data_IF_624506705971
#
_entry.id   IF_624506705971
#
_cell.length_a   1.000
_cell.length_b   1.000
_cell.length_c   1.000
_cell.angle_alpha   90.00
_cell.angle_beta   90.00
_cell.angle_gamma   90.00
#
_symmetry.space_group_name_H-M   'P 1'
#
loop_
_entity.id
_entity.type
_entity.pdbx_description
1 polymer ?
#
# COMPACT_ATOMS: atom_id res chain seq x y z
N UNK A 1 -19.71 25.50 21.67
CA UNK A 1 -19.22 24.00 21.36
C UNK A 1 -17.73 24.08 20.91
N UNK A 2 -16.74 24.05 21.64
CA UNK A 2 -15.40 23.65 22.20
C UNK A 2 -14.98 22.87 20.31
N UNK A 3 -14.11 23.67 20.08
CA UNK A 3 -13.61 23.50 18.65
C UNK A 3 -12.47 23.07 19.42
N UNK A 4 -12.37 21.12 19.20
CA UNK A 4 -11.49 20.46 19.56
C UNK A 4 -10.23 20.44 18.67
N UNK A 5 -9.35 20.37 18.76
CA UNK A 5 -7.75 20.25 17.52
C UNK A 5 -7.08 19.51 17.94
N UNK A 6 -5.98 18.82 17.62
CA UNK A 6 -4.61 18.12 17.36
C UNK A 6 -3.72 19.06 16.97
N UNK A 7 -2.67 19.32 17.09
CA UNK A 7 -1.84 19.82 16.71
C UNK A 7 -0.36 18.64 16.50
N UNK A 8 0.46 19.10 16.36
CA UNK A 8 2.03 19.04 16.00
C UNK A 8 3.26 20.29 15.88
N UNK A 9 3.59 20.32 17.28
CA UNK A 9 5.29 20.98 17.02
C UNK A 9 6.60 20.53 16.20
N UNK A 10 7.15 20.96 15.66
CA UNK A 10 8.39 20.81 15.05
C UNK A 10 9.17 21.43 15.44
N UNK A 11 9.98 21.36 15.72
CA UNK A 11 11.38 21.50 16.35
C UNK A 11 12.66 21.17 15.14
N UNK A 12 13.04 22.19 14.36
CA UNK A 12 13.62 22.05 13.51
C UNK A 12 15.04 22.43 13.58
N UNK A 13 15.15 23.15 14.91
CA UNK A 13 16.29 22.99 15.43
C UNK A 13 16.97 21.73 16.11
N UNK A 14 16.27 21.20 17.15
CA UNK A 14 17.03 19.89 18.06
C UNK A 14 15.84 18.85 17.37
N UNK A 15 15.30 19.00 15.79
CA UNK A 15 14.81 17.33 15.24
C UNK A 15 13.78 17.02 16.44
N UNK A 16 13.35 17.45 17.10
CA UNK A 16 12.18 16.79 17.71
C UNK A 16 10.37 17.39 17.69
N UNK A 17 9.93 16.62 17.61
CA UNK A 17 8.34 16.11 17.49
C UNK A 17 7.73 16.38 18.82
N UNK A 18 6.43 17.20 19.05
CA UNK A 18 5.94 17.26 20.30
C UNK A 18 4.49 17.35 19.69
N UNK A 19 4.00 16.49 19.41
CA UNK A 19 2.25 16.02 20.00
C UNK A 19 1.44 16.46 20.73
N UNK A 20 0.51 17.33 20.71
CA UNK A 20 -0.27 18.06 21.62
C UNK A 20 -1.92 17.80 21.57
N UNK A 21 -3.00 18.24 22.14
CA UNK A 21 -4.39 17.84 21.69
C UNK A 21 -4.77 19.36 22.41
N UNK A 22 -5.71 20.22 22.06
CA UNK A 22 -6.50 21.32 22.23
C UNK A 22 -7.83 20.89 22.56
N UNK A 23 -8.62 20.39 24.12
CA UNK A 23 -9.88 20.18 24.08
C UNK A 23 -10.55 18.68 23.62
N UNK A 24 -9.63 17.66 23.73
CA UNK A 24 -10.29 16.42 24.40
C UNK A 24 -11.24 16.00 22.61
N UNK A 25 -11.16 16.79 22.01
CA UNK A 25 -12.38 16.05 20.39
C UNK A 25 -12.04 15.23 19.00
N UNK A 26 -10.89 16.14 19.25
CA UNK A 26 -10.12 14.98 17.64
C UNK A 26 -8.70 14.85 18.16
N UNK A 27 -8.79 13.59 18.01
CA UNK A 27 -7.37 12.71 18.80
C UNK A 27 -6.49 12.83 17.52
N UNK A 28 -4.66 13.17 17.95
CA UNK A 28 -3.91 12.77 17.24
C UNK A 28 -3.96 11.34 17.24
N UNK A 29 -4.04 10.41 16.44
CA UNK A 29 -3.84 9.11 16.10
C UNK A 29 -2.34 8.23 15.89
N UNK A 30 -1.19 9.34 15.89
CA UNK A 30 0.04 9.17 15.78
C UNK A 30 0.83 9.47 14.50
N UNK A 31 2.35 8.55 14.15
CA UNK A 31 2.68 8.95 12.98
C UNK A 31 2.96 10.27 12.68
N UNK A 32 3.46 11.04 13.45
CA UNK A 32 4.00 12.27 13.16
C UNK A 32 5.61 11.95 12.59
N UNK A 33 6.12 12.62 11.73
CA UNK A 33 7.27 12.21 11.44
C UNK A 33 8.15 14.10 10.47
N UNK A 34 9.12 13.53 10.97
CA UNK A 34 10.08 14.66 10.34
C UNK A 34 11.41 14.28 9.81
N UNK A 35 10.91 14.32 8.34
CA UNK A 35 12.20 14.15 7.09
C UNK A 35 12.94 15.02 6.81
N UNK A 36 14.24 14.80 6.80
CA UNK A 36 15.12 15.69 6.31
C UNK A 36 15.53 15.94 4.86
N UNK A 37 15.16 16.60 4.08
CA UNK A 37 15.40 16.59 2.47
C UNK A 37 16.87 17.66 2.30
N UNK A 38 17.53 17.42 1.08
CA UNK A 38 18.33 18.83 0.81
C UNK A 38 18.58 19.92 0.83
N UNK A 39 19.41 20.69 1.12
CA UNK A 39 18.72 22.60 1.19
C UNK A 39 17.97 22.69 2.40
N UNK A 40 18.49 22.07 3.54
CA UNK A 40 17.98 22.09 4.65
C UNK A 40 16.39 21.79 4.73
N UNK A 41 15.38 21.35 3.59
CA UNK A 41 13.82 21.45 3.73
C UNK A 41 13.87 20.36 4.67
N UNK A 42 12.69 20.02 5.21
CA UNK A 42 12.24 19.17 5.89
C UNK A 42 10.62 19.07 5.53
N UNK A 43 10.38 17.31 5.14
CA UNK A 43 9.17 17.06 5.14
C UNK A 43 8.33 17.09 6.62
N UNK A 44 7.16 17.66 7.00
CA UNK A 44 6.15 17.70 8.42
C UNK A 44 4.84 16.58 7.95
N UNK A 45 4.81 15.71 8.89
CA UNK A 45 3.46 15.15 8.70
C UNK A 45 2.77 14.09 9.80
N UNK A 46 1.68 13.99 9.92
CA UNK A 46 0.99 13.85 10.95
C UNK A 46 -0.65 12.79 10.40
N UNK A 47 -0.83 12.17 10.91
CA UNK A 47 -2.08 11.55 10.73
C UNK A 47 -3.40 11.76 12.40
N UNK A 48 -4.08 12.36 11.65
CA UNK A 48 -5.02 12.75 12.94
C UNK A 48 -6.57 12.23 12.48
N UNK A 49 -7.00 11.99 13.58
CA UNK A 49 -8.86 11.53 13.46
C UNK A 49 -9.42 12.25 13.90
N UNK A 50 -10.45 13.30 13.22
CA UNK A 50 -11.51 13.78 13.28
C UNK A 50 -12.57 13.89 14.43
N UNK A 51 -12.68 12.14 14.87
CA UNK A 51 -13.13 12.37 15.99
C UNK A 51 -14.46 11.73 14.96
N UNK A 52 -15.76 11.28 15.60
CA UNK A 52 -17.34 10.67 15.23
C UNK A 52 -18.40 11.74 14.97
N UNK A 53 -17.74 13.20 15.29
CA UNK A 53 -18.90 14.23 14.81
C UNK A 53 -18.84 14.85 14.00
N UNK A 54 -20.12 15.12 13.66
CA UNK A 54 -20.24 15.87 11.65
C UNK A 54 -19.80 17.14 11.63
N UNK A 55 -18.67 17.37 11.49
CA UNK A 55 -18.31 18.66 11.39
C UNK A 55 -18.32 19.25 9.54
N UNK A 56 -18.89 20.56 9.50
CA UNK A 56 -19.42 21.21 8.33
C UNK A 56 -18.13 22.00 7.71
N UNK A 57 -17.36 21.98 8.76
CA UNK A 57 -15.95 22.90 8.42
C UNK A 57 -14.91 22.18 9.65
N UNK A 58 -13.58 22.04 8.33
CA UNK A 58 -12.48 22.20 9.05
C UNK A 58 -11.18 22.76 8.87
N UNK A 59 -10.43 23.23 9.76
CA UNK A 59 -9.61 24.03 9.36
C UNK A 59 -8.05 23.36 9.79
N UNK A 60 -7.42 23.51 9.03
CA UNK A 60 -5.62 23.53 9.17
C UNK A 60 -5.02 24.49 9.14
N UNK A 61 -4.20 24.93 10.30
CA UNK A 61 -3.47 25.89 10.49
C UNK A 61 -2.11 25.61 10.66
N UNK A 62 -1.20 26.52 9.93
CA UNK A 62 0.33 26.29 10.06
C UNK A 62 0.69 27.61 10.05
N UNK A 63 1.85 27.31 11.14
CA UNK A 63 2.53 28.54 11.95
C UNK A 63 3.52 28.15 12.27
N UNK A 64 4.44 29.19 13.33
CA UNK A 64 5.63 29.50 13.96
C UNK A 64 4.88 29.32 15.50
N UNK A 65 5.77 28.65 16.60
CA UNK A 65 5.07 29.50 17.87
C UNK A 65 6.69 28.48 18.20
N UNK A 66 6.76 30.08 19.44
CA UNK A 66 8.05 29.47 20.08
C UNK A 66 8.25 28.78 21.40
N UNK A 67 6.97 27.95 21.58
CA UNK A 67 6.95 26.74 22.86
C UNK A 67 6.31 25.12 22.08
N UNK A 68 6.37 24.66 22.69
CA UNK A 68 6.06 23.17 22.34
C UNK A 68 3.95 22.77 22.76
N UNK A 69 3.68 24.17 22.64
CA UNK A 69 1.99 24.33 22.90
C UNK A 69 1.82 24.75 21.03
N UNK A 70 0.33 24.31 21.09
CA UNK A 70 -0.18 25.21 19.86
C UNK A 70 -0.71 26.18 19.64
N UNK A 71 -0.06 26.76 20.22
CA UNK A 71 -0.66 28.52 20.14
C UNK A 71 0.51 28.91 18.99
N UNK A 72 0.01 28.99 18.04
CA UNK A 72 -0.12 29.92 16.30
C UNK A 72 -0.26 31.51 16.73
N UNK A 73 0.36 32.22 16.17
CA UNK A 73 0.60 33.27 15.87
C UNK A 73 0.39 34.20 16.80
N UNK A 74 0.88 33.82 17.79
CA UNK A 74 1.56 35.25 18.70
C UNK A 74 2.75 35.74 19.40
N UNK A 75 3.57 35.29 18.04
CA UNK A 75 4.62 35.77 17.96
C UNK A 75 5.15 37.56 17.03
N UNK A 76 5.38 37.97 17.48
CA UNK A 76 5.64 39.32 17.05
C UNK A 76 6.96 38.98 16.00
N UNK A 77 6.62 39.23 14.56
CA UNK A 77 7.57 39.03 14.00
C UNK A 77 8.52 39.69 13.45
N UNK A 78 9.85 39.79 13.59
CA UNK A 78 10.95 40.82 13.36
C UNK A 78 11.11 41.44 11.81
N UNK A 79 9.76 41.06 10.72
CA UNK A 79 10.44 41.44 9.80
C UNK A 79 11.38 40.63 8.69
N UNK A 80 11.81 40.05 9.41
CA UNK A 80 12.71 38.93 8.60
C UNK A 80 11.94 37.44 8.23
N UNK A 81 11.77 36.59 6.94
CA UNK A 81 11.89 35.65 6.83
C UNK A 81 12.34 34.68 7.73
N UNK A 82 11.65 33.65 8.53
CA UNK A 82 12.19 32.87 9.02
C UNK A 82 12.11 31.44 8.96
N UNK A 83 11.16 31.07 7.95
CA UNK A 83 11.01 30.11 7.38
C UNK A 83 10.14 30.25 6.20
N UNK A 84 9.98 28.71 4.68
CA UNK A 84 9.75 28.61 4.01
C UNK A 84 8.41 27.60 3.65
N UNK A 85 6.71 28.17 3.93
CA UNK A 85 6.11 26.67 3.24
C UNK A 85 5.91 26.38 2.11
N UNK A 86 6.07 25.23 1.57
CA UNK A 86 5.80 24.83 0.63
C UNK A 86 4.99 23.50 0.18
N UNK A 87 3.94 23.60 -0.24
CA UNK A 87 3.36 21.70 -0.59
C UNK A 87 2.20 21.41 0.74
N UNK A 88 1.70 21.79 1.27
CA UNK A 88 0.75 21.75 2.51
C UNK A 88 -0.22 21.23 1.74
N UNK A 89 -0.83 20.18 2.52
CA UNK A 89 -1.79 18.89 1.77
C UNK A 89 -2.39 18.02 2.99
N UNK A 90 -3.87 17.79 2.50
CA UNK A 90 -4.87 17.09 3.39
C UNK A 90 -5.12 16.13 2.70
N UNK A 91 -5.00 14.41 3.19
CA UNK A 91 -5.99 13.72 2.24
C UNK A 91 -6.05 12.78 3.54
N UNK A 92 -7.34 12.19 2.87
CA UNK A 92 -8.10 10.92 3.45
C UNK A 92 -7.07 9.79 3.82
N UNK A 93 -6.74 9.63 5.05
CA UNK A 93 -5.84 8.10 4.89
C UNK A 93 -5.02 8.04 6.35
N UNK A 94 -4.38 6.99 6.07
CA UNK A 94 -3.80 6.58 7.38
C UNK A 94 -1.70 6.40 7.20
N UNK A 95 -1.77 7.42 6.08
CA UNK A 95 -0.08 7.76 5.51
C UNK A 95 -0.36 8.60 4.16
N UNK A 96 0.78 9.57 4.15
CA UNK A 96 1.15 10.37 3.22
C UNK A 96 1.40 9.55 1.70
N UNK A 97 0.51 9.87 1.05
CA UNK A 97 1.00 10.08 -0.50
C UNK A 97 2.03 11.11 -1.26
N UNK A 98 2.26 10.97 -2.42
CA UNK A 98 3.19 11.90 -3.03
C UNK A 98 2.16 13.26 -3.10
N UNK A 99 3.03 14.48 -2.96
CA UNK A 99 2.36 15.71 -3.36
C UNK A 99 1.64 15.66 -4.78
N UNK A 100 0.45 16.42 -5.04
CA UNK A 100 0.02 16.61 -5.97
C UNK A 100 -0.56 18.27 -5.66
N UNK A 101 0.19 18.89 -6.76
CA UNK A 101 -0.95 20.29 -6.62
C UNK A 101 -1.97 20.42 -7.05
N UNK A 102 -3.07 21.07 -5.85
CA UNK A 102 -4.31 21.75 -5.87
C UNK A 102 -4.66 23.29 -6.14
N UNK A 103 -5.27 23.46 -7.31
CA UNK A 103 -5.10 25.08 -7.70
C UNK A 103 -7.08 25.07 -7.80
N UNK A 104 -7.30 25.75 -5.98
CA UNK A 104 -8.85 26.15 -6.18
C UNK A 104 -9.69 24.90 -6.25
N UNK A 105 -9.34 23.35 -6.61
CA UNK A 105 -10.34 22.47 -6.58
C UNK A 105 -9.85 21.28 -5.46
N UNK A 106 -10.15 20.31 -5.25
CA UNK A 106 -9.57 18.89 -4.74
C UNK A 106 -9.32 18.25 -6.36
N UNK A 107 -8.58 17.38 -6.16
CA UNK A 107 -7.59 16.89 -7.04
C UNK A 107 -7.83 14.99 -6.51
N UNK A 108 -8.12 14.14 -7.64
CA UNK A 108 -8.43 13.00 -7.46
C UNK A 108 -6.82 12.09 -7.74
N UNK A 109 -6.39 11.83 -7.06
CA UNK A 109 -5.14 10.72 -7.49
C UNK A 109 -5.38 9.72 -8.24
N UNK A 110 -5.30 9.65 -9.83
CA UNK A 110 -4.98 8.89 -10.89
C UNK A 110 -4.09 7.27 -9.74
N UNK A 111 -4.84 6.31 -10.33
CA UNK A 111 -4.15 5.37 -10.13
C UNK A 111 -2.19 4.81 -10.70
N UNK A 112 -1.52 4.34 -9.77
CA UNK A 112 -0.16 4.04 -9.74
C UNK A 112 -0.31 2.95 -10.33
N UNK A 113 0.50 2.40 -11.76
CA UNK A 113 1.26 1.14 -12.28
C UNK A 113 1.91 1.06 -12.98
N UNK A 114 3.17 0.11 -12.35
CA UNK A 114 4.25 0.20 -13.04
C UNK A 114 4.16 -1.57 -13.61
N UNK A 115 4.95 -1.65 -14.89
CA UNK A 115 4.66 -3.02 -15.56
C UNK A 115 6.46 -3.03 -16.15
N UNK A 116 6.40 -4.27 -15.86
CA UNK A 116 8.07 -5.18 -16.22
C UNK A 116 7.76 -5.80 -17.71
N UNK A 117 7.98 -5.86 -18.38
CA UNK A 117 8.08 -6.46 -19.88
C UNK A 117 9.02 -6.56 -20.83
N UNK A 118 9.14 -7.56 -21.93
CA UNK A 118 10.12 -7.42 -22.32
C UNK A 118 11.39 -7.75 -21.86
N UNK A 119 12.30 -6.79 -22.55
CA UNK A 119 14.21 -7.64 -22.00
C UNK A 119 14.41 -7.66 -20.66
N UNK A 120 13.22 -6.35 -20.00
CA UNK A 120 14.10 -6.70 -18.81
C UNK A 120 12.78 -7.36 -17.42
N UNK A 121 11.93 -8.04 -18.07
CA UNK A 121 11.00 -9.27 -17.73
C UNK A 121 11.87 -10.66 -17.47
N UNK A 122 12.83 -10.49 -18.64
CA UNK A 122 13.42 -11.70 -19.21
C UNK A 122 14.50 -11.69 -18.83
N UNK A 123 15.63 -10.62 -18.10
CA UNK A 123 16.55 -10.38 -17.46
C UNK A 123 16.04 -11.18 -15.38
N UNK A 124 15.39 -10.51 -15.01
CA UNK A 124 14.85 -10.79 -13.90
C UNK A 124 13.79 -11.75 -13.69
N UNK A 125 13.01 -12.72 -14.45
CA UNK A 125 12.53 -13.64 -14.63
C UNK A 125 13.19 -15.19 -15.69
N UNK A 126 13.94 -14.48 -14.77
CA UNK A 126 15.38 -15.95 -16.25
C UNK A 126 14.38 -17.46 -15.86
N UNK A 127 14.07 -18.00 -16.97
CA UNK A 127 13.30 -19.05 -16.79
C UNK A 127 14.27 -20.28 -18.13
N UNK A 128 15.25 -19.83 -18.48
CA UNK A 128 16.61 -20.32 -19.45
C UNK A 128 16.27 -21.31 -18.29
N UNK A 129 16.24 -22.67 -18.79
CA UNK A 129 16.70 -24.15 -18.43
C UNK A 129 15.43 -24.23 -17.39
N UNK A 130 14.24 -23.90 -17.49
CA UNK A 130 13.04 -24.67 -16.65
C UNK A 130 12.55 -24.87 -18.33
N UNK A 131 11.96 -26.21 -18.15
CA UNK A 131 10.96 -26.90 -19.41
C UNK A 131 9.91 -25.97 -19.72
N UNK A 132 9.65 -25.66 -20.57
CA UNK A 132 8.57 -24.93 -21.22
C UNK A 132 7.03 -25.64 -20.73
N UNK A 133 7.22 -27.01 -19.94
CA UNK A 133 5.65 -27.60 -19.48
C UNK A 133 5.99 -27.21 -18.53
N UNK A 134 6.75 -26.58 -17.69
CA UNK A 134 6.76 -26.55 -15.72
C UNK A 134 6.72 -25.64 -15.90
N UNK A 135 5.92 -24.72 -15.47
CA UNK A 135 5.66 -23.42 -14.94
C UNK A 135 5.43 -23.43 -13.41
N UNK A 136 6.41 -22.97 -12.91
CA UNK A 136 6.49 -23.17 -11.48
C UNK A 136 7.14 -21.67 -11.01
N UNK A 137 6.79 -21.11 -9.54
CA UNK A 137 7.09 -20.26 -9.44
C UNK A 137 6.74 -19.79 -7.86
N UNK A 138 7.39 -18.39 -7.47
CA UNK A 138 6.84 -18.05 -6.31
C UNK A 138 6.45 -16.32 -6.30
N UNK A 139 5.67 -16.43 -5.63
CA UNK A 139 5.23 -14.62 -5.76
C UNK A 139 4.75 -14.39 -4.31
N UNK A 140 5.52 -13.19 -4.07
CA UNK A 140 5.23 -12.91 -2.69
C UNK A 140 5.10 -11.31 -2.92
N UNK A 141 4.01 -10.71 -2.41
CA UNK A 141 3.88 -9.16 -1.77
C UNK A 141 3.80 -8.70 -0.56
N UNK A 142 4.31 -7.45 -0.03
CA UNK A 142 3.46 -6.67 0.76
C UNK A 142 3.29 -5.27 0.63
N UNK A 143 2.29 -5.71 1.53
CA UNK A 143 1.13 -4.36 1.50
C UNK A 143 1.16 -3.48 2.80
N UNK A 144 0.46 -2.54 2.64
CA UNK A 144 -0.16 -1.40 3.68
C UNK A 144 -0.99 -1.17 3.02
N UNK A 145 -2.36 -1.57 3.68
CA UNK A 145 -3.65 -1.13 3.31
C UNK A 145 -4.66 -0.10 4.29
N UNK A 146 -4.52 1.06 3.96
CA UNK A 146 -5.72 2.40 4.86
C UNK A 146 -6.90 1.37 5.06
N UNK A 147 -7.38 1.42 6.16
CA UNK A 147 -8.77 1.12 6.66
C UNK A 147 -9.63 1.61 5.94
N UNK A 148 -9.65 2.84 5.88
CA UNK A 148 -10.50 3.97 4.96
C UNK A 148 -10.81 3.73 3.20
N UNK A 149 -10.12 2.90 3.32
CA UNK A 149 -10.12 2.17 2.01
C UNK A 149 -10.95 1.14 1.82
N UNK A 150 -12.13 0.70 2.08
CA UNK A 150 -13.23 -0.09 1.42
C UNK A 150 -13.47 0.24 0.02
N UNK A 151 -12.74 -0.17 -1.18
CA UNK A 151 -13.16 0.39 -2.13
C UNK A 151 -14.67 -0.65 -2.20
N UNK A 152 -15.68 -0.35 -3.48
CA UNK A 152 -16.31 -0.61 -4.18
C UNK A 152 -15.69 -1.99 -4.57
N UNK A 153 -16.88 -3.39 -4.41
CA UNK A 153 -16.78 -4.35 -5.25
C UNK A 153 -15.16 -4.69 -6.37
N UNK A 154 -14.36 -5.13 -6.36
CA UNK A 154 -13.10 -5.31 -7.20
C UNK A 154 -11.90 -5.55 -6.37
N UNK A 155 -11.13 -5.95 -7.77
CA UNK A 155 -9.63 -6.59 -7.12
C UNK A 155 -8.70 -5.74 -7.19
N UNK A 156 -8.03 -5.25 -6.08
CA UNK A 156 -7.09 -3.70 -6.61
C UNK A 156 -5.72 -4.30 -5.86
N UNK A 157 -4.70 -3.23 -6.18
CA UNK A 157 -3.43 -3.02 -5.90
C UNK A 157 -2.59 -4.28 -6.16
N UNK A 158 -2.80 -4.80 -7.75
CA UNK A 158 -2.76 -6.27 -7.82
C UNK A 158 -1.19 -6.21 -8.73
N UNK A 159 -0.30 -7.47 -7.47
CA UNK A 159 0.77 -7.81 -8.13
C UNK A 159 0.70 -9.28 -9.08
N UNK A 160 0.66 -8.97 -9.98
CA UNK A 160 0.03 -10.02 -11.23
C UNK A 160 1.31 -10.59 -11.96
N UNK A 161 1.95 -11.83 -12.10
CA UNK A 161 2.34 -12.07 -13.41
C UNK A 161 1.33 -12.87 -14.13
N UNK A 162 1.37 -12.35 -15.71
CA UNK A 162 0.82 -12.63 -16.81
C UNK A 162 1.30 -12.60 -17.92
N UNK A 163 0.63 -13.43 -18.84
CA UNK A 163 0.91 -13.54 -20.90
C UNK A 163 -0.47 -12.71 -20.96
N UNK A 164 -1.57 -12.68 -20.84
CA UNK A 164 -2.69 -11.85 -21.05
C UNK A 164 -3.82 -11.97 -20.22
N UNK A 165 -4.48 -11.49 -19.81
CA UNK A 165 -5.91 -11.86 -19.03
C UNK A 165 -6.18 -13.05 -18.54
N UNK A 166 -6.20 -14.14 -19.34
CA UNK A 166 -6.79 -15.38 -19.67
C UNK A 166 -6.11 -16.55 -19.01
N UNK A 167 -4.20 -15.56 -18.36
CA UNK A 167 -3.59 -16.53 -18.07
C UNK A 167 -2.36 -15.72 -17.28
N UNK A 168 -2.87 -16.24 -15.56
CA UNK A 168 -1.57 -15.22 -14.80
C UNK A 168 -1.77 -15.87 -13.34
N UNK A 169 -1.01 -15.53 -12.52
CA UNK A 169 -1.16 -15.36 -10.91
C UNK A 169 -0.95 -14.05 -10.82
N UNK A 170 -2.04 -13.91 -9.88
CA UNK A 170 -2.65 -12.37 -8.88
C UNK A 170 -2.71 -12.34 -7.67
N UNK A 171 -2.02 -11.93 -6.98
CA UNK A 171 -1.96 -11.65 -5.88
C UNK A 171 -2.97 -10.00 -5.65
N UNK A 172 -3.95 -9.76 -4.78
CA UNK A 172 -4.75 -8.58 -4.45
C UNK A 172 -5.36 -8.31 -3.33
N UNK A 173 -5.98 -7.14 -3.03
CA UNK A 173 -7.04 -6.50 -1.79
C UNK A 173 -8.30 -6.82 -2.78
N UNK A 174 -9.34 -7.49 -2.11
CA UNK A 174 -10.98 -7.70 -2.81
C UNK A 174 -11.39 -6.55 -2.23
N UNK A 175 -12.06 -5.85 -2.96
CA UNK A 175 -12.73 -4.43 -1.72
C UNK A 175 -14.37 -5.24 -2.04
N UNK A 176 -14.82 -4.90 -1.09
CA UNK A 176 -16.39 -4.88 -0.69
C UNK A 176 -16.76 -4.89 0.72
N UNK A 177 -17.72 -4.76 1.28
CA UNK A 177 -18.54 -5.00 2.46
C UNK A 177 -17.88 -5.47 3.58
N UNK A 178 -17.04 -6.73 3.01
CA UNK A 178 -15.88 -7.50 4.07
C UNK A 178 -15.06 -7.78 3.27
N UNK A 179 -14.09 -6.71 2.96
CA UNK A 179 -12.66 -6.75 1.99
C UNK A 179 -11.96 -7.96 2.48
N UNK A 180 -10.53 -8.84 1.98
CA UNK A 180 -9.74 -9.58 1.88
C UNK A 180 -9.03 -9.02 0.65
N UNK A 181 -7.72 -10.45 1.35
CA UNK A 181 -6.28 -10.74 0.33
C UNK A 181 -6.97 -11.54 -0.31
N UNK A 182 -6.61 -11.96 -1.50
CA UNK A 182 -6.21 -13.04 -2.84
C UNK A 182 -5.41 -13.46 -3.38
N UNK A 183 -5.22 -14.83 -3.44
CA UNK A 183 -4.58 -15.20 -4.82
C UNK A 183 -5.31 -15.93 -6.27
N UNK A 184 -5.24 -15.24 -6.80
CA UNK A 184 -6.02 -15.81 -8.21
C UNK A 184 -5.56 -16.33 -9.09
N UNK A 185 -5.46 -17.37 -9.48
CA UNK A 185 -4.94 -18.10 -10.60
C UNK A 185 -6.15 -18.60 -11.72
N UNK A 186 -5.25 -17.87 -12.80
CA UNK A 186 -6.02 -17.99 -14.32
C UNK A 186 -5.37 -19.08 -15.50
N UNK A 187 -6.03 -19.84 -16.41
CA UNK A 187 -5.34 -20.39 -17.36
C UNK A 187 -6.22 -20.68 -18.49
N UNK A 188 -6.22 -20.37 -19.55
CA UNK A 188 -7.17 -20.36 -20.61
C UNK A 188 -8.59 -19.80 -19.83
N UNK A 189 -8.71 -18.74 -19.87
CA UNK A 189 -9.88 -18.20 -18.89
C UNK A 189 -10.65 -18.80 -17.81
N UNK A 190 -10.30 -19.89 -17.83
CA UNK A 190 -11.19 -20.84 -16.45
C UNK A 190 -10.10 -20.35 -15.10
N UNK A 191 -10.85 -20.01 -14.01
CA UNK A 191 -10.21 -20.18 -12.69
C UNK A 191 -9.53 -21.52 -12.04
N UNK A 192 -8.47 -21.55 -12.18
CA UNK A 192 -7.45 -22.93 -11.50
C UNK A 192 -7.31 -22.85 -9.71
N UNK A 193 -7.52 -21.88 -9.42
CA UNK A 193 -7.19 -21.25 -7.76
C UNK A 193 -7.70 -20.35 -7.56
N UNK A 194 -8.56 -19.77 -6.38
CA UNK A 194 -9.08 -19.15 -5.78
C UNK A 194 -8.57 -19.22 -4.10
N UNK A 195 -7.70 -18.80 -3.49
CA UNK A 195 -7.20 -18.58 -2.32
C UNK A 195 -7.90 -17.50 -1.61
N UNK A 196 -8.37 -17.34 -0.55
CA UNK A 196 -8.82 -16.12 0.31
C UNK A 196 -8.58 -16.33 1.35
N UNK A 197 -7.84 -14.82 2.11
CA UNK A 197 -7.69 -14.51 3.54
C UNK A 197 -9.06 -14.50 4.05
N UNK A 198 -9.65 -15.22 5.41
CA UNK A 198 -10.46 -14.41 6.07
C UNK A 198 -10.17 -13.52 6.54
N UNK A 199 -10.00 -12.20 6.50
CA UNK A 199 -9.93 -11.11 7.28
C UNK A 199 -11.18 -10.67 7.59
N UNK A 200 -11.59 -10.18 8.83
CA UNK A 200 -12.56 -9.31 9.04
C UNK A 200 -12.55 -7.82 8.35
N UNK A 201 -13.58 -6.72 8.82
CA UNK A 201 -13.61 -5.36 8.64
C UNK A 201 -12.26 -4.61 9.01
N UNK A 202 -11.39 -5.51 9.79
CA UNK A 202 -10.09 -4.27 10.25
C UNK A 202 -8.91 -4.95 9.52
N UNK A 203 -8.55 -4.12 8.42
CA UNK A 203 -7.42 -4.54 7.97
C UNK A 203 -6.11 -4.58 8.90
N UNK A 204 -5.49 -5.16 8.90
CA UNK A 204 -3.82 -5.13 9.39
C UNK A 204 -3.20 -4.22 8.73
N UNK A 205 -2.39 -3.02 9.43
CA UNK A 205 -1.62 -1.82 8.22
C UNK A 205 -0.79 -2.12 7.78
N UNK A 206 -0.28 -3.86 7.93
CA UNK A 206 0.73 -4.17 6.84
C UNK A 206 0.49 -5.64 6.58
N UNK A 207 0.59 -6.20 5.33
CA UNK A 207 0.29 -7.51 5.30
C UNK A 207 0.96 -8.03 4.36
N UNK A 208 1.28 -9.64 4.56
CA UNK A 208 2.63 -10.26 3.69
C UNK A 208 1.34 -11.19 3.12
N UNK A 209 1.55 -11.37 2.07
CA UNK A 209 0.90 -12.38 0.97
C UNK A 209 1.54 -13.07 0.31
N UNK A 210 1.60 -14.35 -0.58
CA UNK A 210 2.17 -15.18 -1.31
C UNK A 210 1.71 -16.51 -2.01
N UNK A 211 2.02 -16.18 -3.19
CA UNK A 211 1.68 -17.85 -3.12
C UNK A 211 2.98 -18.60 -4.05
N UNK A 212 3.65 -19.87 -3.79
CA UNK A 212 4.21 -20.71 -4.43
C UNK A 212 3.11 -21.91 -5.26
N UNK A 213 3.37 -21.77 -6.71
CA UNK A 213 3.04 -22.22 -7.73
C UNK A 213 3.81 -23.38 -8.64
N UNK A 214 3.14 -24.07 -8.87
CA UNK A 214 3.34 -25.35 -10.28
C UNK A 214 2.39 -25.99 -10.45
N UNK A 215 2.36 -26.59 -12.02
CA UNK A 215 1.22 -27.56 -12.13
C UNK A 215 0.48 -28.59 -11.27
N UNK A 216 -0.47 -28.30 -11.06
CA UNK A 216 -0.90 -29.51 -10.23
C UNK A 216 -0.39 -29.01 -8.41
N UNK A 217 0.32 -27.99 -8.28
CA UNK A 217 0.68 -28.13 -6.99
C UNK A 217 0.62 -26.35 -6.57
N UNK A 218 -0.30 -25.59 -6.18
CA UNK A 218 -0.38 -24.43 -5.80
C UNK A 218 -0.53 -24.14 -4.18
N UNK A 219 0.10 -22.94 -3.46
CA UNK A 219 0.53 -22.99 -2.25
C UNK A 219 0.01 -21.55 -1.81
N UNK A 220 -0.94 -20.82 -1.34
CA UNK A 220 -0.91 -19.76 -0.74
C UNK A 220 -0.64 -19.41 1.08
N UNK A 221 -0.34 -18.25 1.66
CA UNK A 221 0.17 -18.00 3.06
C UNK A 221 -0.38 -16.82 2.97
N UNK A 222 -0.23 -16.34 4.29
CA UNK A 222 -0.66 -14.54 4.27
C UNK A 222 -0.28 -14.54 5.84
N UNK A 223 0.54 -13.68 6.25
CA UNK A 223 0.94 -12.98 8.03
C UNK A 223 0.99 -14.28 8.75
N UNK A 224 2.30 -15.57 7.79
CA UNK A 224 2.16 -16.44 8.26
C UNK A 224 1.27 -17.93 8.88
N UNK A 225 0.16 -17.51 8.20
CA UNK A 225 -0.80 -18.64 9.01
C UNK A 225 -0.89 -19.87 7.81
N UNK A 226 -1.67 -20.99 8.80
CA UNK A 226 -1.63 -21.56 7.63
C UNK A 226 -1.76 -21.70 6.30
N UNK A 227 -0.99 -22.64 5.56
CA UNK A 227 -1.04 -22.88 3.98
C UNK A 227 -1.88 -23.55 3.36
N UNK A 228 -2.80 -22.79 2.59
CA UNK A 228 -4.12 -23.42 1.57
C UNK A 228 -3.14 -24.39 0.57
N UNK A 229 -3.71 -25.05 0.20
CA UNK A 229 -2.93 -25.58 -1.12
C UNK A 229 -4.28 -26.08 -2.31
N UNK A 230 -3.82 -26.34 -3.46
CA UNK A 230 -4.63 -26.76 -4.27
C UNK A 230 -3.49 -27.24 -5.16
N UNK A 231 -3.75 -29.35 -4.97
CA UNK A 231 -3.01 -30.10 -6.16
C UNK A 231 -4.32 -30.36 -7.54
N UNK A 232 -4.98 -29.67 -7.59
CA UNK A 232 -5.42 -29.63 -9.31
C UNK A 232 -5.46 -28.07 -9.73
N UNK A 233 -4.51 -27.67 -9.16
CA UNK A 233 -4.20 -26.31 -9.91
C UNK A 233 -3.77 -25.97 -11.43
N UNK A 234 -4.09 -26.00 -12.78
CA UNK A 234 -3.29 -25.47 -13.92
C UNK A 234 -2.57 -24.36 -14.14
N UNK A 235 -1.03 -24.48 -13.92
CA UNK A 235 -0.56 -22.76 -14.25
C UNK A 235 0.11 -22.83 -15.68
N UNK A 236 -0.62 -23.68 -16.42
CA UNK A 236 0.13 -23.56 -17.91
C UNK A 236 1.09 -24.86 -17.71
N UNK A 237 1.78 -24.74 -19.13
CA UNK A 237 2.50 -25.65 -19.10
C UNK A 237 2.21 -27.34 -20.52
N UNK A 238 1.32 -26.36 -20.87
CA UNK A 238 1.00 -27.24 -22.91
C UNK A 238 1.24 -26.35 -23.69
N UNK A 239 2.20 -27.31 -24.23
CA UNK A 239 3.14 -25.97 -25.27
C UNK A 239 2.72 -25.28 -26.34
N UNK A 240 1.02 -24.76 -26.16
CA UNK A 240 0.39 -23.56 -26.68
C UNK A 240 0.36 -22.33 -26.36
N UNK A 241 0.48 -22.82 -24.80
CA UNK A 241 0.12 -21.37 -23.86
C UNK A 241 1.63 -20.65 -23.43
N UNK A 242 1.63 -19.18 -23.65
CA UNK A 242 3.26 -18.54 -23.59
C UNK A 242 3.28 -18.59 -22.50
N UNK A 243 4.27 -18.03 -22.16
CA UNK A 243 5.09 -18.16 -20.86
C UNK A 243 4.69 -16.72 -20.20
N UNK A 244 4.39 -16.54 -19.03
CA UNK A 244 4.47 -14.95 -18.38
C UNK A 244 5.34 -14.00 -18.90
N UNK A 245 4.63 -13.01 -19.70
CA UNK A 245 5.09 -11.89 -20.70
C UNK A 245 6.08 -10.82 -19.43
N UNK A 246 5.12 -10.27 -18.62
CA UNK A 246 5.03 -9.55 -17.59
C UNK A 246 4.40 -9.05 -16.35
N UNK A 247 5.40 -8.94 -15.48
CA UNK A 247 4.70 -8.15 -14.24
C UNK A 247 4.24 -7.03 -13.72
N UNK A 248 2.60 -6.85 -14.14
CA UNK A 248 1.74 -5.84 -13.44
C UNK A 248 2.29 -5.29 -11.80
N UNK A 249 2.65 -4.40 -11.16
CA UNK A 249 2.32 -4.02 -10.12
C UNK A 249 1.17 -2.98 -10.12
N UNK A 250 0.35 -2.48 -8.95
CA UNK A 250 -0.69 -1.47 -9.06
C UNK A 250 -2.13 -1.57 -10.06
N UNK A 251 -2.10 -0.92 -10.13
CA UNK A 251 -3.60 -0.56 -11.26
C UNK A 251 -5.30 -0.89 -9.59
N UNK A 252 -6.41 0.58 -10.40
CA UNK A 252 -7.11 0.19 -9.50
C UNK A 252 -6.78 1.40 -8.22
N UNK A 253 -7.89 2.44 -8.45
CA UNK A 253 -7.26 3.64 -7.54
C UNK A 253 -7.18 2.79 -5.94
N UNK A 254 -6.71 2.22 -5.19
CA UNK A 254 -7.31 1.86 -3.69
C UNK A 254 -5.79 2.58 -2.69
N UNK A 255 -6.39 2.73 -1.05
CA UNK A 255 -5.37 4.01 -0.20
C UNK A 255 -4.26 2.76 -0.06
N UNK A 256 -3.54 1.94 -0.56
CA UNK A 256 -2.76 0.83 -0.30
C UNK A 256 -1.34 1.22 -0.90
N UNK A 257 -0.06 0.73 -0.33
CA UNK A 257 1.36 0.86 -0.67
C UNK A 257 1.47 -0.38 -0.79
N UNK A 258 1.93 -0.69 -1.78
CA UNK A 258 2.99 -2.02 -1.99
C UNK A 258 4.62 -1.85 -1.46
N UNK A 259 4.83 -2.38 -0.30
CA UNK A 259 6.08 -2.08 0.08
C UNK A 259 7.32 -2.94 -0.71
N UNK A 260 7.05 -4.25 -1.03
CA UNK A 260 7.90 -4.93 -1.39
C UNK A 260 7.41 -6.14 -2.53
N UNK A 261 7.67 -6.51 -3.52
CA UNK A 261 7.81 -7.85 -4.51
C UNK A 261 8.62 -8.71 -4.46
N UNK A 262 8.60 -9.70 -4.34
CA UNK A 262 9.78 -10.43 -4.57
C UNK A 262 9.10 -11.87 -5.50
N UNK A 263 10.16 -12.61 -6.49
CA UNK A 263 9.48 -13.59 -7.47
C UNK A 263 10.95 -14.47 -6.95
N UNK A 264 10.59 -15.69 -7.36
CA UNK A 264 11.50 -16.71 -7.27
C UNK A 264 11.01 -17.89 -8.65
N UNK A 265 12.31 -17.95 -9.23
CA UNK A 265 11.94 -19.07 -10.22
C UNK A 265 11.41 -20.09 -9.83
N UNK A 266 11.49 -20.37 -8.53
CA UNK A 266 10.83 -21.70 -8.05
C UNK A 266 10.09 -22.27 -7.26
N UNK A 267 9.33 -23.00 -7.13
CA UNK A 267 8.08 -23.15 -6.19
C UNK A 267 8.60 -23.70 -4.91
N UNK A 268 8.62 -22.65 -4.14
CA UNK A 268 9.85 -22.82 -3.18
C UNK A 268 8.55 -24.09 -2.01
N UNK A 269 9.02 -24.36 -0.89
CA UNK A 269 8.45 -25.19 -0.08
C UNK A 269 7.17 -24.76 0.66
N UNK A 270 6.00 -24.91 1.34
CA UNK A 270 5.22 -24.71 2.00
C UNK A 270 5.69 -23.92 3.69
N UNK A 271 6.64 -24.67 4.44
CA UNK A 271 7.61 -23.74 5.12
C UNK A 271 7.97 -22.58 4.90
N UNK A 272 8.97 -22.54 3.99
CA UNK A 272 9.13 -21.44 3.44
C UNK A 272 8.51 -19.90 2.80
N UNK A 273 6.92 -20.73 2.07
CA UNK A 273 5.99 -19.70 1.81
C UNK A 273 5.62 -19.30 3.32
N UNK A 274 5.26 -19.94 4.07
CA UNK A 274 4.62 -19.21 5.35
C UNK A 274 5.63 -18.49 6.39
N UNK A 275 7.26 -19.24 6.42
CA UNK A 275 8.04 -18.24 7.03
C UNK A 275 7.93 -16.64 5.77
N UNK A 276 8.28 -16.84 4.96
CA UNK A 276 8.27 -15.59 3.74
C UNK A 276 7.11 -14.33 3.79
N UNK A 277 6.38 -15.18 4.20
CA UNK A 277 4.52 -14.47 4.75
C UNK A 277 4.52 -14.26 6.25
N UNK A 278 5.26 -14.60 6.81
CA UNK A 278 5.45 -13.96 8.73
C UNK A 278 5.89 -13.09 9.30
#
# INVERSE_FOLDING_TARGET
GGNGGSYVVYDLQNLTIHPGQSNNTAGFVGDAKLEAYPNNWYRLSYVFNPGSGSYSTGQVWWGHTNANTGDVGNEQGNGNPSFYFWGASVEKGSFLTSYIPTEGATVTRGEDSAVIDGDEFNEFFDHSGIDTNDYRGTLIGSLEASAASSPSAGRYNKIQLEHNNDNKVQLSLVGGGSPYYDCHITYGTATQADFTSSQGSTFPTVIKHGVAFAKNNAAYSYNGNTVETDNNCNVGGDSAVAKYTQLTIGGRPSKAHIKRVMYYSQRISNTQLRNLTS
#
